data_IF_420936382343
#
_entry.id   IF_420936382343
#
_cell.length_a   1.000
_cell.length_b   1.000
_cell.length_c   1.000
_cell.angle_alpha   90.00
_cell.angle_beta   90.00
_cell.angle_gamma   90.00
#
_symmetry.space_group_name_H-M   'P 1'
#
loop_
_entity.id
_entity.type
_entity.pdbx_description
1 polymer ?
#
# COMPACT_ATOMS: atom_id res chain seq x y z
N UNK A 1 -5.63 -2.90 39.51
CA UNK A 1 -4.80 -2.02 38.58
C UNK A 1 -4.72 -2.89 36.78
N UNK A 2 -5.64 -2.03 36.03
CA UNK A 2 -6.36 -2.25 34.65
C UNK A 2 -5.06 -2.76 33.99
N UNK A 3 -5.31 -4.05 33.58
CA UNK A 3 -4.76 -4.83 32.39
C UNK A 3 -5.36 -4.58 31.41
N UNK A 4 -4.81 -3.23 30.68
CA UNK A 4 -5.29 -2.59 29.63
C UNK A 4 -4.91 -3.50 28.53
N UNK A 5 -5.89 -4.69 27.64
CA UNK A 5 -5.67 -5.70 26.71
C UNK A 5 -5.67 -4.38 25.43
N UNK A 6 -3.82 -4.15 25.39
CA UNK A 6 -4.05 -3.24 24.22
C UNK A 6 -4.04 -3.93 22.82
N UNK A 7 -5.22 -4.27 21.81
CA UNK A 7 -5.35 -5.11 20.78
C UNK A 7 -4.31 -4.39 19.82
N UNK A 8 -3.41 -4.68 19.76
CA UNK A 8 -2.62 -4.07 18.76
C UNK A 8 -3.31 -3.83 16.98
N UNK A 9 -3.94 -2.60 17.07
CA UNK A 9 -5.23 -2.65 15.48
C UNK A 9 -3.79 -2.75 14.52
N UNK A 10 -4.01 -3.59 13.70
CA UNK A 10 -2.74 -4.02 12.48
C UNK A 10 -3.87 -2.93 11.34
N UNK A 11 -2.11 -2.81 11.01
CA UNK A 11 -2.51 -1.68 9.81
C UNK A 11 -2.56 -2.69 8.21
N UNK A 12 -2.76 -1.74 6.96
CA UNK A 12 -3.13 -2.86 5.83
C UNK A 12 -1.69 -2.29 4.79
N UNK A 13 -0.65 -2.24 4.30
CA UNK A 13 -0.31 -2.32 3.16
C UNK A 13 -1.03 -2.61 2.28
N UNK A 14 -1.44 -1.59 1.38
CA UNK A 14 -1.69 -1.93 -0.36
C UNK A 14 -1.03 -1.53 -1.65
N UNK A 15 -1.44 -2.10 -2.85
CA UNK A 15 -1.11 -1.68 -3.83
C UNK A 15 -2.28 -1.77 -4.63
N UNK A 16 -2.19 -0.94 -5.32
CA UNK A 16 -3.28 -0.39 -6.50
C UNK A 16 -2.88 -0.17 -7.78
N UNK A 17 -3.72 -0.73 -8.86
CA UNK A 17 -3.70 -0.04 -10.48
C UNK A 17 -4.75 0.52 -10.84
N UNK A 18 -4.73 0.81 -11.80
CA UNK A 18 -5.91 1.34 -12.39
C UNK A 18 -5.47 1.28 -14.18
N UNK A 19 -6.83 1.31 -14.76
CA UNK A 19 -6.87 0.43 -15.99
C UNK A 19 -6.37 1.36 -16.79
N UNK A 20 -6.65 3.01 -16.66
CA UNK A 20 -6.47 4.19 -17.42
C UNK A 20 -4.50 4.47 -16.86
N UNK A 21 -3.94 3.93 -16.01
CA UNK A 21 -2.33 4.08 -15.66
C UNK A 21 -2.01 2.90 -16.14
N UNK A 22 -1.69 2.54 -17.22
CA UNK A 22 -0.88 0.60 -17.38
C UNK A 22 0.31 1.15 -16.74
N UNK A 23 1.02 0.34 -16.20
CA UNK A 23 2.33 -0.05 -15.46
C UNK A 23 2.89 1.13 -14.89
N UNK A 24 1.33 2.10 -14.07
CA UNK A 24 1.36 2.30 -13.13
C UNK A 24 1.18 2.12 -12.03
N UNK A 25 1.51 2.05 -10.58
CA UNK A 25 0.33 1.23 -9.64
C UNK A 25 1.08 2.54 -8.35
N UNK A 26 -0.02 2.38 -7.80
CA UNK A 26 -0.28 3.31 -6.37
C UNK A 26 0.01 2.39 -5.22
N UNK A 27 1.40 2.78 -4.19
CA UNK A 27 1.59 1.96 -2.86
C UNK A 27 1.38 2.67 -1.67
N UNK A 28 0.22 2.59 -0.83
CA UNK A 28 0.07 3.38 0.47
C UNK A 28 -0.66 2.14 1.52
N UNK A 29 -0.84 2.86 2.41
CA UNK A 29 -1.10 1.86 3.56
C UNK A 29 -2.45 3.30 4.80
N UNK A 30 -2.74 2.03 5.22
CA UNK A 30 -4.10 2.70 6.15
C UNK A 30 -4.09 1.72 7.29
N UNK A 31 -5.04 2.25 8.31
CA UNK A 31 -5.80 1.13 9.13
C UNK A 31 -6.46 -0.11 8.74
N UNK A 32 -6.32 -1.66 9.03
CA UNK A 32 -6.92 -2.27 8.39
C UNK A 32 -8.44 -2.47 8.81
N UNK A 33 -9.11 -1.90 9.37
CA UNK A 33 -10.65 -1.51 9.62
C UNK A 33 -10.96 -0.19 8.47
N UNK A 34 -10.27 0.06 7.39
CA UNK A 34 -9.94 1.69 6.96
C UNK A 34 -10.47 1.18 5.24
N UNK A 35 -9.14 -0.33 5.25
CA UNK A 35 -8.73 -0.44 3.75
C UNK A 35 -10.03 0.26 2.46
N UNK A 36 -11.35 -0.70 2.76
CA UNK A 36 -12.00 -0.29 2.07
C UNK A 36 -12.69 0.93 1.18
N UNK A 37 -12.86 1.85 2.25
CA UNK A 37 -13.41 3.11 2.64
C UNK A 37 -12.41 3.52 1.91
N UNK A 38 -10.52 3.68 2.19
CA UNK A 38 -9.95 4.65 1.86
C UNK A 38 -9.79 4.16 0.07
N UNK A 39 -9.77 3.00 -0.30
CA UNK A 39 -9.58 2.48 -1.30
C UNK A 39 -10.91 3.50 -2.82
N UNK A 40 -12.25 3.28 -1.62
CA UNK A 40 -13.27 3.77 -1.90
C UNK A 40 -13.13 5.95 -2.20
N UNK A 41 -12.60 6.19 -1.34
CA UNK A 41 -12.44 7.73 -1.62
C UNK A 41 -10.92 8.01 -2.50
N UNK A 42 -10.48 7.20 -2.53
CA UNK A 42 -9.32 7.45 -3.85
C UNK A 42 -9.80 7.47 -4.96
N UNK A 43 -10.88 6.56 -5.43
CA UNK A 43 -11.33 6.09 -6.70
C UNK A 43 -12.30 6.98 -6.82
N UNK A 44 -12.78 7.55 -5.79
CA UNK A 44 -13.70 8.68 -6.57
C UNK A 44 -13.25 10.19 -6.24
N UNK A 45 -11.91 10.51 -6.11
CA UNK A 45 -11.62 11.73 -6.58
C UNK A 45 -11.00 12.20 -8.07
N UNK A 46 -11.32 13.39 -8.41
CA UNK A 46 -11.83 13.54 -9.22
C UNK A 46 -10.43 14.05 -10.44
N UNK A 47 -9.46 13.58 -9.44
CA UNK A 47 -8.38 13.43 -10.20
C UNK A 47 -7.59 12.46 -10.84
N UNK A 48 -8.27 11.06 -10.53
CA UNK A 48 -8.33 9.86 -10.90
C UNK A 48 -9.58 9.35 -12.00
N UNK A 49 -8.23 8.85 -13.28
CA UNK A 49 -9.45 8.81 -14.53
C UNK A 49 -10.62 7.55 -14.69
N UNK A 50 -10.15 6.53 -13.39
CA UNK A 50 -11.07 5.32 -13.39
C UNK A 50 -10.84 4.91 -11.87
N UNK A 51 -11.74 4.02 -11.50
CA UNK A 51 -11.65 3.58 -10.25
C UNK A 51 -10.47 2.93 -9.77
N UNK A 52 -9.80 2.31 -8.70
CA UNK A 52 -8.38 1.42 -8.61
C UNK A 52 -8.95 0.36 -8.02
N UNK A 53 -8.06 -0.88 -8.70
CA UNK A 53 -8.10 -1.80 -8.43
C UNK A 53 -7.27 -2.01 -7.35
N UNK A 54 -7.61 -2.98 -6.38
CA UNK A 54 -6.78 -3.61 -5.29
C UNK A 54 -6.43 -5.04 -5.69
N UNK A 55 -4.76 -5.02 -6.26
CA UNK A 55 -4.36 -6.22 -6.43
C UNK A 55 -3.63 -6.71 -5.40
N UNK A 56 -3.04 -6.24 -4.36
CA UNK A 56 -2.74 -6.69 -3.00
C UNK A 56 -2.78 -5.92 -2.14
N UNK A 57 -3.15 -6.41 -0.59
CA UNK A 57 -3.28 -5.84 0.64
C UNK A 57 -3.36 -6.88 1.70
N UNK A 58 -2.35 -6.00 2.39
CA UNK A 58 -1.57 -6.77 3.39
C UNK A 58 -1.65 -6.34 4.69
N UNK A 59 -2.28 -7.15 5.85
CA UNK A 59 -2.09 -6.28 7.56
C UNK A 59 -0.79 -6.42 7.76
N UNK A 60 -0.50 -5.60 8.76
CA UNK A 60 0.99 -6.03 9.36
C UNK A 60 0.79 -5.19 10.38
N UNK A 61 1.25 -5.46 11.47
CA UNK A 61 1.72 -4.27 13.00
C UNK A 61 1.98 -2.93 12.55
N UNK A 62 2.85 -3.08 11.53
CA UNK A 62 3.65 -1.72 11.32
C UNK A 62 3.74 -1.40 9.34
N UNK A 63 2.62 -0.47 9.21
CA UNK A 63 2.40 -0.70 7.85
C UNK A 63 3.25 0.38 7.64
N UNK A 64 3.77 1.50 8.23
CA UNK A 64 4.30 2.47 7.82
C UNK A 64 5.74 2.21 7.38
N UNK A 65 6.15 1.82 8.18
CA UNK A 65 7.89 0.76 8.37
C UNK A 65 7.95 0.16 6.81
N UNK A 66 6.72 -1.15 6.46
CA UNK A 66 6.75 -1.31 5.38
C UNK A 66 6.51 -0.53 3.86
N UNK A 67 5.74 0.22 4.10
CA UNK A 67 5.46 1.30 3.22
C UNK A 67 6.56 1.95 2.72
N UNK A 68 7.18 2.51 3.63
CA UNK A 68 8.36 3.18 3.70
C UNK A 68 9.18 2.59 2.98
N UNK A 69 9.81 1.34 3.51
CA UNK A 69 11.22 0.56 2.63
C UNK A 69 10.86 -0.09 1.25
N UNK A 70 9.21 -0.10 1.23
CA UNK A 70 9.05 -0.17 -0.55
C UNK A 70 8.82 1.24 -1.25
N UNK A 71 8.76 2.39 -0.85
CA UNK A 71 9.31 3.60 -1.39
C UNK A 71 10.54 4.11 -1.30
N UNK A 72 11.35 3.22 -0.77
CA UNK A 72 12.68 3.83 -0.76
C UNK A 72 13.38 2.60 -1.93
N UNK A 73 13.18 1.57 -1.66
CA UNK A 73 13.28 0.25 -2.47
C UNK A 73 12.96 0.51 -4.25
N UNK A 74 11.89 1.47 -4.36
CA UNK A 74 11.10 1.49 -5.51
C UNK A 74 11.77 3.44 -6.03
N UNK A 75 12.41 3.83 -5.01
CA UNK A 75 12.48 5.01 -5.38
C UNK A 75 12.95 5.66 -6.43
N UNK A 76 13.73 4.75 -7.47
CA UNK A 76 13.99 5.18 -8.83
C UNK A 76 12.82 5.20 -9.96
N UNK A 77 11.88 4.47 -9.50
CA UNK A 77 10.58 4.48 -10.90
C UNK A 77 9.59 5.46 -10.00
N UNK A 78 9.89 6.01 -8.84
CA UNK A 78 8.69 6.75 -8.89
C UNK A 78 8.76 7.84 -9.63
N UNK A 79 7.29 7.98 -9.80
CA UNK A 79 6.93 9.18 -11.20
C UNK A 79 7.07 10.35 -10.69
N UNK A 80 6.20 11.16 -9.76
CA UNK A 80 6.70 12.25 -8.78
C UNK A 80 7.00 12.02 -7.20
N UNK A 81 7.94 13.00 -6.73
CA UNK A 81 8.82 12.64 -5.59
C UNK A 81 7.62 13.00 -4.27
N UNK A 82 6.91 13.66 -4.47
CA UNK A 82 5.42 14.21 -3.73
C UNK A 82 4.63 13.32 -3.59
N UNK A 83 4.74 12.29 -4.39
CA UNK A 83 3.11 11.22 -4.86
C UNK A 83 3.78 9.57 -4.37
N UNK A 84 2.96 9.11 -4.28
CA UNK A 84 2.79 7.72 -3.91
C UNK A 84 2.86 6.93 -5.32
N UNK A 85 3.00 7.23 -6.51
CA UNK A 85 3.31 6.61 -7.82
C UNK A 85 4.40 5.95 -8.29
N UNK A 86 4.63 4.64 -8.34
CA UNK A 86 5.43 4.42 -9.36
C UNK A 86 5.35 3.38 -10.59
N UNK A 87 6.63 3.75 -11.39
CA UNK A 87 6.47 2.77 -12.94
C UNK A 87 6.94 1.48 -12.99
N UNK A 88 6.11 0.72 -12.42
CA UNK A 88 6.06 -0.61 -12.38
C UNK A 88 4.90 -1.49 -12.18
N UNK A 89 5.54 -3.12 -12.15
CA UNK A 89 4.04 -3.54 -12.11
C UNK A 89 3.96 -4.44 -10.89
N UNK A 90 3.00 -5.22 -10.39
CA UNK A 90 2.15 -5.34 -8.94
C UNK A 90 3.51 -6.30 -8.65
N UNK A 91 3.49 -7.33 -9.73
CA UNK A 91 4.41 -8.38 -9.25
C UNK A 91 5.73 -7.95 -8.38
N UNK A 92 6.61 -7.00 -9.28
CA UNK A 92 7.74 -6.50 -9.33
C UNK A 92 7.40 -6.12 -7.71
N UNK A 93 6.28 -5.34 -7.24
CA UNK A 93 6.56 -4.44 -5.70
C UNK A 93 5.97 -5.79 -4.84
N UNK A 94 5.68 -7.06 -4.80
CA UNK A 94 5.36 -7.93 -4.43
C UNK A 94 6.79 -8.45 -4.14
N UNK A 95 7.72 -9.24 -5.16
CA UNK A 95 8.98 -9.75 -4.84
C UNK A 95 9.82 -9.08 -3.68
N UNK A 96 9.72 -7.16 -4.11
CA UNK A 96 10.67 -6.60 -3.08
C UNK A 96 9.94 -6.26 -1.56
N UNK A 97 8.68 -6.78 -1.37
CA UNK A 97 8.13 -6.74 -0.12
C UNK A 97 8.62 -8.16 0.36
N UNK A 98 9.02 -8.99 0.41
CA UNK A 98 9.21 -10.39 0.11
C UNK A 98 10.73 -10.06 1.20
N UNK A 99 11.35 -9.13 0.62
CA UNK A 99 12.37 -9.20 1.61
C UNK A 99 12.62 -8.29 2.71
N UNK A 100 11.19 -7.32 2.78
CA UNK A 100 10.72 -7.02 4.07
C UNK A 100 10.07 -7.52 5.17
N UNK A 101 9.29 -8.53 4.92
CA UNK A 101 8.50 -9.60 5.45
C UNK A 101 9.15 -10.96 5.85
N UNK A 102 9.95 -11.27 7.04
CA UNK A 102 10.07 -11.95 7.47
C UNK A 102 8.82 -13.35 7.03
N UNK A 103 9.15 -14.92 7.27
CA UNK A 103 7.96 -15.24 7.13
C UNK A 103 7.82 -16.21 8.72
N UNK A 104 6.57 -15.18 9.09
CA UNK A 104 6.11 -15.66 10.84
C UNK A 104 6.34 -17.31 10.36
N UNK A 105 6.91 -18.34 11.15
CA UNK A 105 6.73 -19.58 11.13
C UNK A 105 5.58 -19.45 11.92
#
# INVERSE_FOLDING_TARGET
>A
MDETNARTELETVYVLTNPAMPGIVKIGMTRASDVAQRIATLSGNSSVPLPFECVYACNVPDARKVEQALHVALGPDRINPSREFFRTSPTQVLAVRRCFTKASK
#
